data_IF_659947036504
#
_entry.id   IF_659947036504
#
_cell.length_a   1.000
_cell.length_b   1.000
_cell.length_c   1.000
_cell.angle_alpha   90.00
_cell.angle_beta   90.00
_cell.angle_gamma   90.00
#
_symmetry.space_group_name_H-M   'P 1'
#
loop_
_entity.id
_entity.type
_entity.pdbx_description
1 polymer ?
#
# COMPACT_ATOMS: atom_id res chain seq x y z
N UNK A 1 -70.08 -20.52 -58.96
CA UNK A 1 -69.41 -20.04 -58.48
C UNK A 1 -68.41 -21.09 -57.71
N UNK A 2 -69.02 -22.40 -57.31
CA UNK A 2 -67.90 -23.52 -56.95
C UNK A 2 -66.22 -23.40 -57.73
N UNK A 3 -65.87 -23.41 -58.91
CA UNK A 3 -64.92 -22.95 -59.51
C UNK A 3 -63.97 -22.06 -59.20
N UNK A 4 -64.37 -20.29 -58.97
CA UNK A 4 -63.81 -19.63 -58.86
C UNK A 4 -62.94 -19.79 -57.09
N UNK A 5 -64.39 -20.76 -56.29
CA UNK A 5 -63.47 -20.68 -54.65
C UNK A 5 -62.18 -21.77 -54.89
N UNK A 6 -62.49 -22.48 -55.39
CA UNK A 6 -61.08 -23.73 -56.17
C UNK A 6 -59.99 -23.00 -56.42
N UNK A 7 -60.00 -21.84 -57.49
CA UNK A 7 -58.90 -21.08 -57.70
C UNK A 7 -58.45 -20.55 -57.11
N UNK A 8 -59.39 -19.50 -55.93
CA UNK A 8 -58.72 -18.92 -55.08
C UNK A 8 -58.20 -19.72 -53.93
N UNK A 9 -58.10 -20.65 -53.38
CA UNK A 9 -57.83 -21.50 -52.47
C UNK A 9 -56.36 -21.82 -53.12
N UNK A 10 -56.17 -22.58 -54.50
CA UNK A 10 -55.12 -22.81 -54.96
C UNK A 10 -53.94 -21.90 -55.13
N UNK A 11 -54.04 -20.28 -54.92
CA UNK A 11 -53.76 -19.90 -55.32
C UNK A 11 -53.48 -18.94 -53.85
N UNK A 12 -53.90 -19.29 -52.77
CA UNK A 12 -53.70 -18.77 -51.31
C UNK A 12 -51.99 -19.90 -51.16
N UNK A 13 -52.53 -21.16 -51.09
CA UNK A 13 -51.34 -22.19 -50.79
C UNK A 13 -50.26 -22.20 -51.37
N UNK A 14 -50.30 -21.43 -52.42
CA UNK A 14 -48.44 -21.53 -53.19
C UNK A 14 -47.76 -19.45 -53.05
N UNK A 15 -48.50 -19.60 -51.77
CA UNK A 15 -47.60 -18.23 -50.79
C UNK A 15 -48.05 -18.36 -49.65
N UNK A 16 -47.70 -19.70 -49.19
CA UNK A 16 -46.54 -20.41 -47.77
C UNK A 16 -45.76 -21.35 -48.06
N UNK A 17 -45.14 -21.37 -49.62
CA UNK A 17 -44.34 -22.39 -49.70
C UNK A 17 -43.01 -21.07 -49.92
N UNK A 18 -42.97 -19.94 -49.07
CA UNK A 18 -41.87 -19.26 -49.62
C UNK A 18 -40.35 -19.96 -48.70
N UNK A 19 -39.81 -20.09 -49.71
CA UNK A 19 -38.28 -20.73 -49.17
C UNK A 19 -37.61 -19.79 -48.36
N UNK A 20 -37.34 -20.11 -46.80
CA UNK A 20 -36.11 -19.60 -46.34
C UNK A 20 -35.21 -19.77 -46.58
N UNK A 21 -34.69 -18.99 -47.08
CA UNK A 21 -32.89 -19.11 -48.01
C UNK A 21 -31.96 -19.65 -46.68
N UNK A 22 -31.01 -20.16 -46.98
CA UNK A 22 -30.33 -20.84 -45.73
C UNK A 22 -29.77 -20.03 -44.72
N UNK A 23 -29.60 -20.45 -43.30
CA UNK A 23 -29.17 -19.33 -42.74
C UNK A 23 -27.32 -18.73 -43.39
N UNK A 24 -27.08 -17.39 -43.29
CA UNK A 24 -25.91 -17.01 -43.92
C UNK A 24 -24.94 -17.68 -42.89
N UNK A 25 -23.44 -18.26 -43.39
CA UNK A 25 -22.61 -18.38 -42.43
C UNK A 25 -22.51 -16.98 -41.13
N UNK A 26 -22.08 -18.43 -40.18
CA UNK A 26 -21.50 -17.30 -38.90
C UNK A 26 -20.35 -16.35 -39.02
N UNK A 27 -21.04 -15.02 -38.71
CA UNK A 27 -20.09 -13.96 -38.62
C UNK A 27 -18.31 -14.46 -37.92
N UNK A 28 -17.52 -13.64 -38.84
CA UNK A 28 -16.30 -14.14 -37.99
C UNK A 28 -15.96 -14.32 -36.38
N UNK A 29 -15.51 -14.75 -35.54
CA UNK A 29 -14.81 -15.01 -34.47
C UNK A 29 -14.57 -13.70 -33.66
N UNK A 30 -14.62 -12.68 -32.67
CA UNK A 30 -14.70 -11.32 -32.34
C UNK A 30 -12.56 -11.65 -32.17
N UNK A 31 -12.34 -10.43 -32.37
CA UNK A 31 -10.79 -10.64 -31.72
C UNK A 31 -10.62 -11.19 -30.31
N UNK A 32 -9.52 -12.04 -30.67
CA UNK A 32 -9.20 -12.09 -28.97
C UNK A 32 -8.68 -10.40 -28.17
N UNK A 33 -8.96 -10.22 -26.78
CA UNK A 33 -8.92 -9.94 -25.88
C UNK A 33 -7.10 -9.07 -26.11
N UNK A 34 -6.83 -7.75 -25.94
CA UNK A 34 -5.74 -7.70 -26.25
C UNK A 34 -4.79 -8.14 -24.74
N UNK A 35 -3.52 -8.46 -24.70
CA UNK A 35 -2.72 -9.12 -23.70
C UNK A 35 -2.96 -7.98 -22.37
N UNK A 36 -2.93 -8.36 -21.23
CA UNK A 36 -3.03 -7.45 -20.41
C UNK A 36 -1.62 -7.15 -19.96
N UNK A 37 -1.38 -5.38 -19.88
CA UNK A 37 -0.17 -4.98 -19.68
C UNK A 37 0.74 -5.55 -18.42
N UNK A 38 1.77 -5.89 -18.65
CA UNK A 38 2.75 -6.77 -17.74
C UNK A 38 3.00 -5.82 -16.07
N UNK A 39 2.26 -6.71 -15.14
CA UNK A 39 2.21 -5.98 -14.07
C UNK A 39 3.23 -5.34 -13.69
N UNK A 40 3.17 -3.85 -13.69
CA UNK A 40 4.51 -3.03 -13.26
C UNK A 40 4.90 -3.64 -11.71
N UNK A 41 5.83 -4.21 -11.36
CA UNK A 41 6.53 -4.70 -10.28
C UNK A 41 6.49 -3.62 -9.24
N UNK A 42 6.12 -3.28 -8.74
CA UNK A 42 6.20 -1.89 -7.71
C UNK A 42 6.67 -2.64 -6.48
N UNK A 43 7.66 -2.54 -6.35
CA UNK A 43 8.48 -3.42 -4.97
C UNK A 43 8.33 -2.12 -3.82
N UNK A 44 7.49 -2.97 -2.71
CA UNK A 44 7.80 -1.94 -1.82
C UNK A 44 8.72 -1.61 -1.00
N UNK A 45 9.17 -0.58 -0.50
CA UNK A 45 10.17 -0.41 0.18
C UNK A 45 10.52 -0.15 1.50
N UNK A 46 11.43 -1.03 2.55
CA UNK A 46 11.59 -0.78 3.87
C UNK A 46 13.13 -0.15 4.06
N UNK A 47 13.20 1.14 4.47
CA UNK A 47 14.42 1.39 5.06
C UNK A 47 14.53 2.06 6.45
N UNK A 48 15.34 2.43 7.17
CA UNK A 48 15.62 2.82 8.35
C UNK A 48 16.61 4.21 8.09
N UNK A 49 15.76 5.10 9.35
CA UNK A 49 16.70 6.21 9.85
C UNK A 49 16.97 5.95 11.49
N UNK A 50 17.79 6.80 11.81
CA UNK A 50 18.22 6.95 12.88
C UNK A 50 18.59 8.34 13.54
N UNK A 51 17.80 8.84 14.21
CA UNK A 51 18.18 10.06 14.58
C UNK A 51 18.44 10.76 16.03
N UNK A 52 18.64 12.16 16.66
CA UNK A 52 18.13 12.76 17.73
C UNK A 52 17.25 13.78 17.56
N UNK A 53 16.47 13.67 18.55
CA UNK A 53 15.66 14.98 18.94
C UNK A 53 16.19 16.14 19.80
N UNK A 54 16.50 17.57 19.30
CA UNK A 54 17.25 18.26 19.87
C UNK A 54 16.51 19.19 20.04
N UNK A 55 16.56 20.88 20.73
CA UNK A 55 16.10 21.84 20.13
C UNK A 55 16.78 22.73 18.77
N UNK A 56 18.02 22.29 18.36
CA UNK A 56 18.43 22.75 16.95
C UNK A 56 17.78 22.09 16.07
N UNK A 57 17.49 21.14 15.69
CA UNK A 57 16.45 20.34 14.90
C UNK A 57 14.56 20.78 15.00
N UNK A 58 14.78 21.60 16.18
CA UNK A 58 12.64 21.70 16.74
C UNK A 58 11.91 20.18 17.07
N UNK A 59 13.06 19.25 17.10
CA UNK A 59 12.87 18.03 17.74
C UNK A 59 12.09 17.36 16.76
N UNK A 60 12.53 17.72 15.71
CA UNK A 60 11.75 16.96 14.62
C UNK A 60 13.22 16.47 13.50
N UNK A 61 12.84 15.17 13.20
CA UNK A 61 13.39 14.26 12.37
C UNK A 61 13.55 14.23 10.91
N UNK A 62 14.16 14.80 9.63
CA UNK A 62 13.61 15.30 8.43
C UNK A 62 13.99 14.16 7.70
N UNK A 63 13.52 13.11 6.52
CA UNK A 63 14.26 12.47 5.83
C UNK A 63 13.60 12.74 4.41
N UNK A 64 14.40 13.27 3.38
CA UNK A 64 13.70 13.43 1.78
C UNK A 64 14.03 11.81 1.06
N UNK A 65 13.14 11.64 0.21
CA UNK A 65 13.79 10.55 -0.26
C UNK A 65 14.40 10.58 -1.21
N UNK A 66 15.94 9.77 -1.74
CA UNK A 66 16.50 10.03 -2.54
C UNK A 66 15.92 9.69 -3.84
N UNK A 67 16.30 10.19 -5.29
CA UNK A 67 15.48 9.55 -6.64
C UNK A 67 15.72 8.12 -6.69
N UNK A 68 16.44 7.57 -5.74
CA UNK A 68 16.76 5.87 -5.85
C UNK A 68 15.16 5.19 -5.62
N UNK A 69 14.08 6.06 -4.84
CA UNK A 69 13.26 5.80 -4.14
C UNK A 69 11.76 6.82 -4.61
N UNK A 70 11.34 5.19 -5.06
CA UNK A 70 10.29 5.78 -5.84
C UNK A 70 8.52 5.98 -5.07
N UNK A 71 8.73 7.19 -5.02
CA UNK A 71 7.11 7.32 -3.99
C UNK A 71 5.85 7.85 -4.70
N UNK A 72 4.94 7.37 -4.61
CA UNK A 72 3.86 7.98 -5.63
C UNK A 72 2.46 8.18 -4.92
N UNK A 73 1.80 9.56 -4.91
CA UNK A 73 1.11 10.08 -4.16
C UNK A 73 0.06 8.83 -3.22
N UNK A 74 -0.12 8.34 -4.36
CA UNK A 74 -1.09 7.16 -4.16
C UNK A 74 -1.01 6.34 -2.66
N UNK A 75 0.51 6.31 -2.44
CA UNK A 75 1.53 5.19 -1.97
C UNK A 75 1.22 5.16 -0.67
N UNK A 76 0.85 4.65 0.18
CA UNK A 76 1.37 4.18 1.82
C UNK A 76 2.60 4.50 2.56
N UNK A 77 2.56 5.18 3.18
CA UNK A 77 4.17 5.80 4.29
C UNK A 77 3.60 5.22 5.84
N UNK A 78 3.87 3.95 5.79
CA UNK A 78 3.35 3.76 7.60
C UNK A 78 5.52 3.63 8.08
N UNK A 79 5.46 4.26 9.29
CA UNK A 79 6.31 4.74 9.88
C UNK A 79 6.10 3.55 11.21
N UNK A 80 7.36 2.94 12.13
CA UNK A 80 7.31 2.37 12.86
C UNK A 80 8.84 3.11 13.89
N UNK A 81 8.39 2.96 15.01
CA UNK A 81 9.74 3.07 16.11
C UNK A 81 10.26 1.88 16.76
N UNK A 82 11.44 1.93 16.65
CA UNK A 82 11.77 0.98 17.56
C UNK A 82 11.68 0.94 19.20
N UNK A 83 10.71 -0.12 19.53
CA UNK A 83 10.09 0.81 20.90
C UNK A 83 10.72 0.18 22.14
N UNK A 84 11.22 -0.67 22.07
CA UNK A 84 12.26 -1.36 23.29
C UNK A 84 13.24 -2.78 22.52
N UNK A 85 13.88 -3.45 23.23
CA UNK A 85 14.39 -4.45 22.56
C UNK A 85 14.08 -5.84 23.70
N UNK A 86 13.75 -6.83 23.71
CA UNK A 86 13.21 -8.09 24.43
C UNK A 86 14.51 -8.80 24.05
N UNK A 87 14.83 -10.16 24.62
CA UNK A 87 15.46 -11.25 24.52
C UNK A 87 14.59 -12.30 24.07
N UNK A 88 14.47 -12.91 23.11
CA UNK A 88 14.33 -13.98 22.69
C UNK A 88 14.27 -15.43 24.14
N UNK A 89 14.11 -16.60 23.41
CA UNK A 89 14.14 -17.62 24.80
C UNK A 89 15.68 -18.13 24.53
N UNK A 90 16.49 -17.70 23.50
CA UNK A 90 17.84 -18.30 23.71
C UNK A 90 18.96 -16.94 24.29
N UNK A 91 17.95 -16.02 24.08
CA UNK A 91 19.13 -15.17 25.07
C UNK A 91 19.22 -14.04 23.81
N UNK A 92 18.88 -14.21 22.54
CA UNK A 92 19.24 -12.98 21.19
C UNK A 92 17.97 -12.14 21.54
N UNK A 93 18.69 -10.97 20.82
CA UNK A 93 18.07 -9.51 20.82
C UNK A 93 16.76 -9.75 19.94
N UNK A 94 15.47 -9.02 20.28
CA UNK A 94 14.70 -9.20 19.79
C UNK A 94 13.86 -7.84 19.46
N UNK A 95 13.83 -6.75 18.66
CA UNK A 95 12.88 -5.89 18.11
C UNK A 95 11.50 -5.81 18.62
N UNK A 96 11.04 -4.91 19.54
CA UNK A 96 9.85 -4.45 19.46
C UNK A 96 9.39 -3.10 18.71
N UNK A 97 8.66 -3.62 17.72
CA UNK A 97 8.64 -2.00 16.78
C UNK A 97 7.29 -1.75 17.34
N UNK A 98 6.53 -0.28 17.03
CA UNK A 98 5.24 0.21 17.02
C UNK A 98 4.69 1.10 16.21
N UNK A 99 4.05 0.80 15.48
CA UNK A 99 3.52 2.20 14.65
C UNK A 99 3.27 3.27 15.19
N UNK A 100 3.61 4.26 14.58
CA UNK A 100 3.16 5.75 14.90
C UNK A 100 1.73 6.47 14.25
N UNK A 101 1.50 7.00 15.40
CA UNK A 101 1.85 7.62 16.15
C UNK A 101 1.57 6.68 17.61
N UNK A 102 2.87 7.06 18.90
CA UNK A 102 2.94 6.31 19.62
C UNK A 102 3.01 7.52 20.92
N UNK A 103 2.15 7.19 21.77
CA UNK A 103 2.48 8.09 23.41
C UNK A 103 3.09 7.58 24.25
N UNK A 104 4.26 8.04 25.54
CA UNK A 104 4.96 7.84 26.27
C UNK A 104 3.78 8.32 27.60
N UNK A 105 3.18 8.17 28.35
CA UNK A 105 3.11 8.78 29.63
C UNK A 105 4.33 8.96 30.35
N UNK A 106 5.10 10.28 30.57
CA UNK A 106 6.28 10.49 31.81
C UNK A 106 5.68 11.40 33.00
N UNK A 107 6.69 11.62 33.78
CA UNK A 107 6.27 11.53 35.10
C UNK A 107 5.55 13.62 34.84
N UNK A 108 6.37 14.30 33.96
CA UNK A 108 6.03 15.72 34.02
C UNK A 108 5.06 15.59 32.68
N UNK A 109 4.26 15.01 31.38
CA UNK A 109 2.74 14.51 30.99
C UNK A 109 3.07 13.56 29.87
N UNK A 110 2.50 14.09 28.77
CA UNK A 110 2.73 12.91 27.60
C UNK A 110 3.19 13.28 26.64
N UNK A 111 4.36 12.78 26.15
CA UNK A 111 4.90 12.86 24.76
C UNK A 111 4.39 11.92 23.39
N UNK A 112 4.56 12.74 22.77
CA UNK A 112 3.71 11.71 21.21
C UNK A 112 4.81 11.93 20.36
N UNK A 113 5.15 10.59 20.23
CA UNK A 113 6.04 10.29 18.55
C UNK A 113 5.15 10.38 17.37
N UNK A 114 5.08 11.42 16.93
CA UNK A 114 4.17 11.72 15.26
C UNK A 114 5.37 11.77 14.18
N UNK A 115 4.10 11.69 12.96
CA UNK A 115 4.71 12.05 11.81
C UNK A 115 4.08 12.54 10.87
N UNK A 116 4.50 12.78 10.10
CA UNK A 116 3.66 13.52 8.94
C UNK A 116 4.54 13.41 6.86
N UNK A 117 4.15 12.79 6.35
CA UNK A 117 4.83 12.47 5.03
C UNK A 117 4.32 13.07 3.57
N UNK A 118 5.08 13.46 2.85
CA UNK A 118 5.08 13.51 1.58
C UNK A 118 5.28 12.30 0.69
N UNK A 119 4.99 12.02 -0.83
CA UNK A 119 5.71 11.85 -1.65
C UNK A 119 7.10 11.94 -1.87
N UNK A 120 7.73 13.10 -1.47
CA UNK A 120 9.26 13.90 -1.28
C UNK A 120 9.71 13.05 -0.34
N UNK A 121 9.27 13.25 1.06
CA UNK A 121 9.80 12.85 2.34
C UNK A 121 8.55 12.59 3.86
N UNK A 122 9.71 12.41 4.60
CA UNK A 122 9.02 12.16 5.70
C UNK A 122 9.73 13.33 6.94
N UNK A 123 8.67 13.55 7.86
CA UNK A 123 8.83 13.98 8.91
C UNK A 123 8.54 13.88 10.67
N UNK A 124 9.49 12.79 11.42
CA UNK A 124 9.20 12.28 12.53
C UNK A 124 8.97 13.12 13.54
N UNK A 125 8.39 13.89 14.37
CA UNK A 125 8.11 15.05 15.31
C UNK A 125 7.99 14.46 16.68
N UNK A 126 8.40 15.19 17.97
CA UNK A 126 7.88 15.27 19.04
C UNK A 126 6.75 15.94 19.54
N UNK A 127 5.93 15.66 20.15
CA UNK A 127 4.87 16.50 20.39
C UNK A 127 4.58 16.34 22.17
N UNK A 128 4.39 17.42 23.07
CA UNK A 128 4.28 16.95 24.82
C UNK A 128 3.33 18.04 24.97
N UNK A 129 2.61 17.96 26.09
CA UNK A 129 2.31 18.73 27.32
C UNK A 129 2.94 19.34 28.03
N UNK A 130 4.54 19.53 27.79
CA UNK A 130 5.46 19.80 28.87
C UNK A 130 6.38 20.74 28.38
N UNK A 131 7.35 20.78 28.39
CA UNK A 131 8.54 21.58 27.58
C UNK A 131 9.28 20.12 27.03
N UNK A 132 9.77 20.19 26.01
CA UNK A 132 10.46 18.88 25.53
C UNK A 132 11.78 19.11 25.51
N UNK A 133 12.59 20.31 26.02
CA UNK A 133 13.71 20.43 26.73
C UNK A 133 14.00 19.67 27.93
N UNK A 134 13.08 19.25 28.78
CA UNK A 134 13.22 18.48 30.27
C UNK A 134 13.41 17.17 29.84
N UNK A 135 12.94 16.44 28.30
CA UNK A 135 13.09 15.23 28.42
C UNK A 135 14.66 14.61 28.35
N UNK A 136 14.19 12.77 28.77
CA UNK A 136 15.18 12.30 29.02
C UNK A 136 16.69 11.59 27.78
N UNK A 137 17.39 11.70 27.57
CA UNK A 137 18.31 10.70 26.49
C UNK A 137 17.44 9.76 26.21
N UNK A 138 16.97 8.68 26.68
CA UNK A 138 16.22 8.03 25.92
C UNK A 138 15.24 7.69 25.44
N UNK A 139 14.46 9.35 25.33
CA UNK A 139 13.79 9.67 25.03
C UNK A 139 13.59 10.09 23.51
N UNK A 140 15.13 10.89 23.47
CA UNK A 140 15.96 12.07 22.12
C UNK A 140 16.94 11.19 21.86
N UNK A 141 17.60 10.40 22.19
CA UNK A 141 19.12 10.10 21.36
C UNK A 141 18.79 8.63 20.76
N UNK A 142 19.11 8.15 19.65
CA UNK A 142 19.67 7.79 18.52
C UNK A 142 18.35 7.32 18.57
N UNK A 143 17.13 7.78 18.30
CA UNK A 143 15.57 7.47 18.01
C UNK A 143 15.67 6.46 17.21
N UNK A 144 15.44 4.90 16.38
CA UNK A 144 15.43 4.39 15.52
C UNK A 144 13.57 4.33 14.55
N UNK A 145 14.01 4.45 13.78
CA UNK A 145 12.75 4.48 12.50
C UNK A 145 12.63 3.25 11.08
N UNK A 146 11.45 2.78 11.17
CA UNK A 146 11.43 2.13 10.08
C UNK A 146 10.55 2.59 9.57
N UNK A 147 10.44 2.83 8.11
CA UNK A 147 9.68 3.70 7.05
C UNK A 147 9.63 2.65 6.02
N UNK A 148 7.85 2.54 6.10
CA UNK A 148 7.74 1.15 4.62
C UNK A 148 6.96 1.96 4.23
N UNK A 149 7.38 1.87 2.86
CA UNK A 149 6.53 2.84 1.71
C UNK A 149 5.68 1.63 0.97
N UNK A 150 4.19 1.35 1.15
CA UNK A 150 3.24 0.42 0.67
C UNK A 150 2.86 1.03 -0.48
N UNK A 151 2.77 0.26 -1.65
CA UNK A 151 2.40 0.59 -3.39
C UNK A 151 0.91 0.26 -2.97
N UNK A 152 -0.23 1.24 -3.14
CA UNK A 152 -1.75 1.20 -3.26
C UNK A 152 -2.40 0.21 -3.66
N UNK A 153 -2.00 -0.36 -4.53
CA UNK A 153 -2.27 -1.65 -4.85
C UNK A 153 -2.19 -2.94 -4.29
N UNK A 154 -0.91 -2.95 -2.96
CA UNK A 154 -0.47 -3.76 -1.76
C UNK A 154 -1.82 -3.56 -0.79
N UNK A 155 -1.58 -1.98 -0.66
CA UNK A 155 -2.54 -1.21 0.15
C UNK A 155 -4.50 -1.85 0.36
N UNK A 156 -4.99 -2.19 -1.01
CA UNK A 156 -6.52 -2.15 -1.45
C UNK A 156 -6.58 -3.52 -1.31
N UNK A 157 -5.22 -4.68 -1.70
CA UNK A 157 -6.05 -6.17 -2.44
C UNK A 157 -5.40 -7.32 -1.25
N UNK A 158 -4.47 -6.51 -0.10
CA UNK A 158 -4.21 -7.61 1.03
C UNK A 158 -4.95 -7.59 2.37
N UNK A 159 -5.26 -8.10 3.59
CA UNK A 159 -5.70 -8.17 4.43
C UNK A 159 -4.09 -7.95 5.52
N UNK A 160 -3.04 -7.21 5.10
CA UNK A 160 -2.09 -6.78 6.01
C UNK A 160 -2.42 -6.40 7.53
N UNK A 161 -1.99 -6.95 8.28
CA UNK A 161 -1.69 -5.84 9.32
C UNK A 161 -1.04 -4.87 9.53
N UNK A 162 -1.21 -3.46 9.01
CA UNK A 162 -0.16 -2.83 8.89
C UNK A 162 0.10 -2.26 10.49
N UNK A 163 -0.48 -2.98 11.58
CA UNK A 163 0.23 -2.12 12.92
C UNK A 163 1.37 -3.38 12.94
N UNK A 164 1.77 -4.45 12.19
CA UNK A 164 2.75 -5.34 12.36
C UNK A 164 4.06 -5.18 11.11
N UNK A 165 5.18 -4.48 11.32
CA UNK A 165 6.07 -4.33 10.64
C UNK A 165 6.43 -5.98 10.30
N UNK A 166 6.52 -6.70 10.78
CA UNK A 166 6.95 -8.42 10.31
C UNK A 166 5.97 -8.97 8.77
N UNK A 167 4.96 -8.63 9.37
CA UNK A 167 3.66 -8.40 8.19
C UNK A 167 3.82 -7.87 6.78
N UNK A 168 4.39 -6.62 7.26
CA UNK A 168 4.34 -5.65 5.98
C UNK A 168 5.72 -5.96 5.31
N UNK A 169 6.81 -6.29 6.13
CA UNK A 169 7.88 -6.18 5.19
C UNK A 169 7.79 -8.05 4.80
N UNK A 170 7.21 -8.67 5.62
CA UNK A 170 6.48 -10.06 4.29
C UNK A 170 5.77 -9.81 3.31
N UNK A 171 4.85 -9.26 2.99
CA UNK A 171 3.59 -8.93 2.22
C UNK A 171 4.67 -8.24 1.08
N UNK A 172 5.52 -7.32 1.25
CA UNK A 172 6.73 -6.17 0.43
C UNK A 172 7.68 -7.20 0.07
N UNK A 173 7.67 -8.60 0.19
CA UNK A 173 8.74 -9.66 0.33
C UNK A 173 10.44 -8.91 0.79
N UNK A 174 10.33 -7.65 1.75
CA UNK A 174 11.39 -7.48 2.04
C UNK A 174 11.94 -7.74 2.74
N UNK A 175 13.50 -8.29 3.21
CA UNK A 175 13.82 -9.10 4.67
C UNK A 175 14.69 -8.30 5.54
N UNK A 176 15.28 -8.68 6.61
CA UNK A 176 15.71 -7.61 7.24
C UNK A 176 17.20 -7.17 7.02
N UNK A 177 18.23 -8.28 6.19
CA UNK A 177 19.29 -7.74 5.37
C UNK A 177 19.14 -7.36 4.61
N UNK A 178 18.16 -6.67 4.06
CA UNK A 178 17.72 -5.63 2.96
C UNK A 178 17.50 -4.17 3.28
N UNK A 179 17.61 -4.41 4.89
CA UNK A 179 16.90 -2.46 5.13
C UNK A 179 18.79 -1.92 5.42
N UNK A 180 18.70 -1.01 5.17
CA UNK A 180 20.45 -0.11 5.08
C UNK A 180 19.46 1.22 6.58
N UNK A 181 20.44 1.27 7.45
CA UNK A 181 20.30 2.21 8.03
C UNK A 181 20.89 3.53 7.57
N UNK A 182 20.17 4.42 7.85
CA UNK A 182 20.53 5.94 7.51
C UNK A 182 20.67 6.90 8.90
N UNK A 183 21.94 7.21 8.90
CA UNK A 183 22.33 8.55 10.06
C UNK A 183 21.81 9.97 9.61
N UNK A 184 20.80 10.39 10.34
CA UNK A 184 20.39 11.75 10.02
C UNK A 184 21.31 13.13 11.23
#
# INVERSE_FOLDING_TARGET
MKKVTLLFGAFLTLIILSCEGPTGPPGPPGFDGLNGEDGVNILGQVLEIEGTFDAGNNYSLFYEFPQTVEVFESDVVLIYILWDVAEDGNGEPLDIWRLLPQTRILNQGLLQYNYDFTFLDVSVFLESDFDLGTLSPGDTDNQVFRIAIVPAEFAQSSKMDTSNIGEVMSSLNVREIDINRIQL
#
